data_IF_264169804833
#
_entry.id   IF_264169804833
#
_cell.length_a   1.000
_cell.length_b   1.000
_cell.length_c   1.000
_cell.angle_alpha   90.00
_cell.angle_beta   90.00
_cell.angle_gamma   90.00
#
_symmetry.space_group_name_H-M   'P 1'
#
loop_
_entity.id
_entity.type
_entity.pdbx_description
1 polymer ?
#
# COMPACT_ATOMS: atom_id res chain seq x y z
N UNK A 1 17.03 48.04 -4.62
CA UNK A 1 16.03 47.00 -3.66
C UNK A 1 17.15 45.97 -4.82
N UNK A 2 17.42 45.50 -3.90
CA UNK A 2 17.98 44.05 -4.11
C UNK A 2 17.78 43.22 -4.14
N UNK A 3 17.07 42.20 -4.71
CA UNK A 3 16.19 41.28 -4.70
C UNK A 3 17.74 39.76 -4.49
N UNK A 4 17.43 39.79 -3.22
CA UNK A 4 17.94 38.67 -2.61
C UNK A 4 17.15 37.53 -3.05
N UNK A 5 17.44 36.52 -4.02
CA UNK A 5 17.18 35.10 -4.60
C UNK A 5 17.91 34.52 -3.02
N UNK A 6 17.32 34.17 -1.93
CA UNK A 6 17.19 33.46 -1.26
C UNK A 6 16.85 31.83 -1.64
N UNK A 7 18.35 30.82 -2.09
CA UNK A 7 17.37 29.92 -2.88
C UNK A 7 17.29 29.04 -1.48
N UNK A 8 16.06 28.49 -1.92
CA UNK A 8 15.20 27.85 -0.69
C UNK A 8 15.41 26.14 -1.31
N UNK A 9 16.10 24.99 -0.14
CA UNK A 9 16.40 23.70 -0.62
C UNK A 9 15.08 23.49 -0.99
N UNK A 10 15.19 22.07 -1.98
CA UNK A 10 13.51 21.91 -3.05
C UNK A 10 13.37 21.08 -2.00
N UNK A 11 11.76 21.27 -1.66
CA UNK A 11 10.79 20.77 -1.28
C UNK A 11 11.39 19.13 -1.13
N UNK A 12 10.92 18.29 -0.06
CA UNK A 12 10.98 17.36 0.39
C UNK A 12 10.47 16.32 -0.62
N UNK A 13 10.49 15.33 -1.30
CA UNK A 13 9.63 14.48 -2.66
C UNK A 13 8.83 13.78 -1.65
N UNK A 14 6.98 13.77 -2.13
CA UNK A 14 6.26 13.37 -1.68
C UNK A 14 6.27 11.76 -2.22
N UNK A 15 5.22 11.14 -1.83
CA UNK A 15 5.38 9.48 -2.41
C UNK A 15 5.25 9.72 -3.92
N UNK A 16 4.54 10.25 -4.68
CA UNK A 16 4.33 10.60 -5.76
C UNK A 16 4.17 12.28 -6.73
N UNK A 17 4.84 12.30 -7.48
CA UNK A 17 4.99 13.45 -8.20
C UNK A 17 3.20 14.62 -7.90
N UNK A 18 3.44 15.94 -7.98
CA UNK A 18 2.22 16.64 -7.50
C UNK A 18 1.98 17.24 -9.13
N UNK A 19 2.03 16.28 -10.45
CA UNK A 19 1.41 16.44 -11.42
C UNK A 19 0.47 15.03 -11.56
N UNK A 20 -0.31 14.94 -13.09
CA UNK A 20 -0.76 13.92 -13.18
C UNK A 20 0.24 12.82 -13.53
N UNK A 21 0.14 11.34 -13.14
CA UNK A 21 1.18 10.38 -13.62
C UNK A 21 0.61 9.31 -13.90
N UNK A 22 1.65 8.59 -14.78
CA UNK A 22 1.04 7.38 -15.27
C UNK A 22 1.01 5.74 -14.88
N UNK A 23 0.55 4.49 -15.34
CA UNK A 23 -0.14 3.45 -15.03
C UNK A 23 1.26 3.11 -14.37
N UNK A 24 2.31 3.22 -14.60
CA UNK A 24 3.44 2.64 -13.71
C UNK A 24 3.97 3.28 -13.07
N UNK A 25 4.02 4.99 -12.67
CA UNK A 25 4.03 5.60 -11.55
C UNK A 25 3.48 5.13 -10.06
N UNK A 26 1.98 4.98 -10.27
CA UNK A 26 0.57 4.17 -9.34
C UNK A 26 1.16 2.67 -9.11
N UNK A 27 1.91 2.23 -10.33
CA UNK A 27 1.89 0.45 -9.28
C UNK A 27 3.33 0.53 -9.05
N UNK A 28 4.38 0.81 -9.17
CA UNK A 28 5.02 1.01 -8.41
C UNK A 28 5.67 1.74 -7.47
N UNK A 29 4.49 3.09 -7.13
CA UNK A 29 4.44 3.75 -5.82
C UNK A 29 3.39 3.14 -4.68
N UNK A 30 2.65 2.37 -4.82
CA UNK A 30 2.25 1.45 -4.28
C UNK A 30 2.42 0.38 -3.38
N UNK A 31 3.62 -0.34 -4.11
CA UNK A 31 5.05 -0.89 -3.35
C UNK A 31 6.19 0.32 -2.69
N UNK A 32 6.07 1.14 -2.61
CA UNK A 32 6.77 2.14 -2.65
C UNK A 32 6.24 2.43 -0.59
N UNK A 33 4.98 2.63 -0.53
CA UNK A 33 4.24 2.87 0.51
C UNK A 33 4.50 1.96 1.78
N UNK A 34 5.11 1.14 1.57
CA UNK A 34 5.78 0.05 2.69
C UNK A 34 6.72 0.88 2.78
N UNK A 35 7.82 1.50 2.68
CA UNK A 35 9.01 1.75 2.77
C UNK A 35 8.96 3.00 3.51
N UNK A 36 7.65 3.86 3.21
CA UNK A 36 7.35 5.19 3.89
C UNK A 36 7.08 5.08 5.20
N UNK A 37 6.27 4.42 5.85
CA UNK A 37 5.99 4.39 7.34
C UNK A 37 5.43 3.43 7.86
N UNK A 38 6.75 2.08 7.51
CA UNK A 38 6.54 1.07 8.26
C UNK A 38 5.85 0.85 9.30
N UNK A 39 6.63 1.13 10.47
CA UNK A 39 5.57 1.30 11.53
C UNK A 39 4.44 1.07 11.67
N UNK A 40 3.54 2.58 11.21
CA UNK A 40 2.29 2.51 11.17
C UNK A 40 1.23 1.80 10.50
N UNK A 41 2.08 1.63 9.07
CA UNK A 41 1.04 1.13 7.87
C UNK A 41 1.13 -0.86 8.56
N UNK A 42 2.33 -1.53 8.34
CA UNK A 42 2.24 -2.54 8.72
C UNK A 42 1.86 -2.87 10.33
N UNK A 43 3.05 -2.25 11.34
CA UNK A 43 2.27 -2.79 12.39
C UNK A 43 0.38 -2.34 12.45
N UNK A 44 -0.11 -1.52 12.09
CA UNK A 44 -1.46 -1.73 12.41
C UNK A 44 -1.91 -2.39 11.92
N UNK A 45 -2.18 -3.26 10.51
CA UNK A 45 -2.38 -3.56 9.96
C UNK A 45 -2.30 -5.40 10.37
N UNK A 46 -0.85 -5.57 10.78
CA UNK A 46 -0.78 -7.02 11.09
C UNK A 46 -1.32 -7.14 12.70
N UNK A 47 -1.26 -5.65 13.89
CA UNK A 47 -1.77 -5.99 14.75
C UNK A 47 -3.64 -6.20 14.47
N UNK A 48 -4.26 -5.63 13.80
CA UNK A 48 -5.58 -5.68 14.04
C UNK A 48 -5.54 -6.80 12.90
N UNK A 49 -5.27 -7.55 12.14
CA UNK A 49 -5.60 -8.98 11.21
C UNK A 49 -5.14 -9.77 12.47
N UNK A 50 -4.09 -9.90 13.11
CA UNK A 50 -3.50 -10.71 14.32
C UNK A 50 -4.54 -11.19 15.31
N UNK A 51 -5.06 -10.23 15.81
CA UNK A 51 -6.23 -9.91 16.76
C UNK A 51 -7.53 -10.47 16.79
N UNK A 52 -7.97 -10.11 15.03
CA UNK A 52 -9.09 -10.43 14.45
C UNK A 52 -8.96 -11.93 14.19
N UNK A 53 -8.20 -12.69 13.84
CA UNK A 53 -7.49 -13.86 13.58
C UNK A 53 -7.36 -14.90 15.04
N UNK A 54 -7.25 -14.42 15.77
CA UNK A 54 -6.57 -15.19 16.94
C UNK A 54 -8.46 -14.76 17.73
N UNK A 55 -9.37 -13.86 17.69
CA UNK A 55 -10.41 -13.90 18.55
C UNK A 55 -11.25 -14.60 17.10
N UNK A 56 -10.92 -14.62 16.06
CA UNK A 56 -11.88 -15.86 15.40
C UNK A 56 -12.14 -17.05 15.48
N UNK A 57 -10.45 -17.56 15.57
CA UNK A 57 -9.39 -18.98 15.93
C UNK A 57 -10.64 -18.76 17.25
N UNK A 58 -10.69 -18.02 18.01
CA UNK A 58 -11.47 -18.69 19.72
C UNK A 58 -12.49 -18.55 19.60
N UNK A 59 -13.46 -18.02 18.65
CA UNK A 59 -15.08 -17.93 18.69
C UNK A 59 -14.84 -19.37 17.61
N UNK A 60 -14.76 -19.81 17.02
CA UNK A 60 -14.59 -20.83 15.85
C UNK A 60 -14.38 -22.42 16.76
N UNK A 61 -12.87 -21.92 17.98
CA UNK A 61 -13.07 -23.40 18.54
C UNK A 61 -13.89 -23.64 19.75
N UNK A 62 -14.13 -22.82 20.69
CA UNK A 62 -15.18 -22.38 21.63
C UNK A 62 -16.46 -23.21 20.86
N UNK A 63 -16.86 -22.69 19.85
CA UNK A 63 -18.10 -23.10 18.99
C UNK A 63 -18.22 -24.66 18.78
N UNK A 64 -16.97 -25.16 18.05
CA UNK A 64 -16.61 -26.48 17.71
C UNK A 64 -16.49 -27.25 19.15
N UNK A 65 -15.67 -27.33 20.18
CA UNK A 65 -15.52 -27.54 21.26
C UNK A 65 -17.22 -27.81 21.92
N UNK A 66 -18.00 -26.67 21.84
CA UNK A 66 -19.31 -27.00 22.48
C UNK A 66 -19.92 -27.86 21.92
N UNK A 67 -20.11 -27.73 20.27
CA UNK A 67 -21.47 -28.95 19.58
C UNK A 67 -20.49 -30.33 19.22
N UNK A 68 -19.11 -30.51 18.86
CA UNK A 68 -18.39 -31.82 18.94
C UNK A 68 -18.69 -32.35 20.82
N UNK A 69 -18.34 -32.14 21.25
CA UNK A 69 -18.56 -32.77 22.80
C UNK A 69 -19.41 -33.24 22.94
N UNK A 70 -20.65 -33.46 21.89
CA UNK A 70 -21.98 -33.55 21.85
C UNK A 70 -21.79 -34.88 21.80
N UNK A 71 -21.19 -35.71 20.64
CA UNK A 71 -20.77 -36.43 20.02
C UNK A 71 -20.25 -37.65 20.82
N UNK A 72 -19.39 -37.25 22.03
CA UNK A 72 -19.14 -38.07 23.66
C UNK A 72 -19.85 -38.80 24.17
N UNK A 73 -21.07 -38.57 23.92
CA UNK A 73 -22.44 -38.87 24.93
C UNK A 73 -23.35 -39.66 23.48
N UNK A 74 -23.08 -39.94 22.54
CA UNK A 74 -23.48 -40.40 21.66
C UNK A 74 -23.15 -41.93 21.16
N UNK A 75 -23.61 -43.19 20.92
CA UNK A 75 -22.79 -44.29 20.38
C UNK A 75 -22.51 -43.90 18.93
N UNK A 76 -21.31 -44.31 18.23
CA UNK A 76 -21.17 -44.23 16.99
C UNK A 76 -21.42 -44.73 16.30
N UNK A 77 -21.95 -44.96 15.05
CA UNK A 77 -22.67 -45.60 13.62
C UNK A 77 -24.16 -45.38 13.86
N UNK A 78 -24.72 -44.81 15.00
CA UNK A 78 -26.28 -44.38 15.33
C UNK A 78 -26.94 -43.83 14.03
N UNK A 79 -28.10 -43.23 13.31
CA UNK A 79 -28.73 -42.08 13.10
C UNK A 79 -28.56 -40.97 13.63
N UNK A 80 -28.39 -41.16 14.98
CA UNK A 80 -28.37 -40.22 15.83
C UNK A 80 -26.56 -39.55 16.10
N UNK A 81 -25.98 -39.96 15.91
CA UNK A 81 -24.67 -39.85 15.72
C UNK A 81 -24.46 -39.05 14.72
N UNK A 82 -24.83 -39.09 13.43
CA UNK A 82 -24.74 -38.66 11.84
C UNK A 82 -25.40 -37.55 11.74
N UNK A 83 -26.36 -37.51 12.94
CA UNK A 83 -27.31 -36.08 12.60
C UNK A 83 -27.00 -35.24 13.54
N UNK A 84 -25.94 -35.35 14.77
CA UNK A 84 -25.41 -34.77 15.46
C UNK A 84 -24.30 -33.89 14.74
N UNK A 85 -23.43 -34.89 14.49
CA UNK A 85 -21.74 -35.05 13.53
C UNK A 85 -22.11 -33.64 12.12
N UNK A 86 -23.34 -33.86 11.59
CA UNK A 86 -23.85 -33.28 10.29
C UNK A 86 -24.61 -31.83 10.70
N UNK A 87 -25.33 -31.92 12.37
CA UNK A 87 -25.41 -30.30 12.58
C UNK A 87 -24.08 -29.89 13.54
N UNK A 88 -23.28 -30.80 13.61
CA UNK A 88 -22.29 -30.25 14.19
C UNK A 88 -21.12 -29.38 13.19
N UNK A 89 -21.05 -29.82 12.15
CA UNK A 89 -20.31 -29.59 10.84
C UNK A 89 -21.03 -28.28 10.59
N UNK A 90 -22.10 -28.25 10.57
CA UNK A 90 -23.11 -26.83 9.85
C UNK A 90 -23.06 -25.65 11.12
N UNK A 91 -23.23 -25.99 12.19
CA UNK A 91 -22.86 -24.93 13.15
C UNK A 91 -21.73 -24.11 12.86
N UNK A 92 -20.59 -25.25 13.20
CA UNK A 92 -19.24 -24.03 12.68
C UNK A 92 -18.56 -23.88 11.52
N UNK A 93 -19.82 -24.09 10.44
CA UNK A 93 -19.45 -23.92 9.09
C UNK A 93 -20.12 -22.42 8.66
N UNK A 94 -21.39 -22.33 9.52
CA UNK A 94 -22.00 -20.90 10.06
C UNK A 94 -21.25 -20.01 10.49
N UNK A 95 -20.73 -20.65 12.02
CA UNK A 95 -19.86 -19.73 12.66
C UNK A 95 -18.89 -19.54 11.82
N UNK A 96 -17.58 -20.01 10.90
CA UNK A 96 -16.91 -19.69 10.32
C UNK A 96 -17.05 -18.60 9.18
N UNK A 97 -18.10 -18.77 9.06
CA UNK A 97 -18.74 -17.76 7.73
C UNK A 97 -18.91 -16.54 8.44
N UNK A 98 -19.76 -16.76 9.50
CA UNK A 98 -19.77 -15.31 10.26
C UNK A 98 -18.82 -14.21 10.50
N UNK A 99 -17.98 -15.12 11.36
CA UNK A 99 -16.46 -14.73 11.99
C UNK A 99 -15.50 -14.35 10.67
N UNK A 100 -15.42 -14.76 9.94
CA UNK A 100 -14.98 -14.33 8.22
C UNK A 100 -15.47 -13.10 8.09
N UNK A 101 -17.16 -13.06 7.65
CA UNK A 101 -17.51 -11.65 7.55
C UNK A 101 -16.88 -10.67 8.51
N UNK A 102 -16.91 -10.67 10.17
CA UNK A 102 -16.91 -9.94 10.90
C UNK A 102 -15.11 -9.30 10.74
N UNK A 103 -14.26 -10.37 10.40
CA UNK A 103 -12.99 -10.18 9.87
C UNK A 103 -12.42 -9.55 8.84
N UNK A 104 -13.25 -9.83 7.93
CA UNK A 104 -13.33 -8.56 6.44
C UNK A 104 -13.89 -7.10 7.02
N UNK A 105 -14.46 -7.23 7.55
CA UNK A 105 -15.30 -5.81 7.88
C UNK A 105 -14.00 -5.21 8.85
N UNK A 106 -13.21 -5.68 9.74
CA UNK A 106 -12.01 -5.06 10.11
C UNK A 106 -10.77 -4.70 8.96
N UNK A 107 -11.23 -5.35 8.10
CA UNK A 107 -10.19 -4.94 7.05
C UNK A 107 -9.90 -3.91 6.42
N UNK A 108 -11.89 -3.33 6.57
CA UNK A 108 -11.95 -2.25 5.76
C UNK A 108 -11.10 -0.58 6.63
N UNK A 109 -11.52 -0.93 7.80
CA UNK A 109 -10.79 -0.25 8.85
C UNK A 109 -9.17 0.16 8.47
N UNK A 110 -8.27 -1.02 8.14
CA UNK A 110 -7.10 -1.03 7.84
C UNK A 110 -6.80 -0.31 6.38
N UNK A 111 -7.83 -0.73 5.34
CA UNK A 111 -7.58 -0.27 4.12
C UNK A 111 -7.79 1.89 4.04
N UNK A 112 -8.97 1.91 5.09
CA UNK A 112 -9.40 3.31 5.43
C UNK A 112 -7.92 4.23 6.41
N UNK A 113 -7.42 3.49 7.14
CA UNK A 113 -5.84 4.43 7.42
C UNK A 113 -4.97 4.16 6.03
N UNK A 114 -4.91 3.27 5.56
CA UNK A 114 -3.94 3.21 4.58
C UNK A 114 -4.32 4.77 3.43
N UNK A 115 -5.31 4.88 2.99
CA UNK A 115 -5.88 5.87 2.16
C UNK A 115 -5.32 6.97 2.72
N UNK A 116 -5.92 6.79 4.15
CA UNK A 116 -5.46 8.51 5.17
C UNK A 116 -3.47 8.53 5.07
N UNK A 117 -2.88 7.47 5.18
CA UNK A 117 -1.25 7.59 5.32
C UNK A 117 -1.15 7.86 3.93
N UNK A 118 -1.91 7.26 2.75
CA UNK A 118 -1.15 7.98 1.23
C UNK A 118 -1.58 9.23 1.14
N UNK A 119 -2.63 9.85 1.53
CA UNK A 119 -3.06 11.86 1.73
C UNK A 119 -1.97 12.62 2.09
N UNK A 120 -1.22 11.48 3.39
CA UNK A 120 0.05 12.59 3.85
C UNK A 120 1.19 12.70 2.98
N UNK A 121 1.13 10.99 2.84
CA UNK A 121 2.31 10.76 1.80
C UNK A 121 3.04 11.50 0.58
N UNK A 122 1.93 11.55 0.00
CA UNK A 122 1.39 12.44 -0.88
C UNK A 122 2.16 14.20 -0.76
N UNK A 123 2.12 14.31 0.15
CA UNK A 123 2.65 15.72 0.54
C UNK A 123 3.72 15.85 1.30
N UNK A 124 4.16 14.67 1.44
CA UNK A 124 5.59 14.30 1.69
C UNK A 124 5.64 14.57 3.52
N UNK A 125 4.42 14.41 4.37
CA UNK A 125 4.06 14.66 5.62
C UNK A 125 3.91 13.16 5.92
N UNK A 126 5.12 12.63 6.99
CA UNK A 126 4.74 11.29 7.54
C UNK A 126 3.78 11.81 9.18
N UNK A 127 2.90 11.28 8.76
CA UNK A 127 1.46 11.08 9.90
C UNK A 127 1.77 9.44 11.05
N UNK A 128 1.39 10.13 12.58
CA UNK A 128 1.37 9.19 13.48
C UNK A 128 0.07 8.65 13.48
N UNK A 129 -0.29 7.01 14.09
CA UNK A 129 -1.09 6.33 14.22
C UNK A 129 -2.59 7.21 14.48
N UNK A 130 -2.38 7.68 15.43
CA UNK A 130 -3.61 8.77 16.00
C UNK A 130 -3.66 9.99 15.20
N UNK A 131 -3.36 10.68 14.36
CA UNK A 131 -3.41 11.56 13.29
C UNK A 131 -4.45 10.91 12.08
N UNK A 132 -3.92 9.69 11.76
CA UNK A 132 -4.60 8.63 10.58
C UNK A 132 -5.78 8.25 11.40
N UNK A 133 -5.94 7.99 12.63
CA UNK A 133 -7.41 7.25 13.11
C UNK A 133 -7.83 8.62 13.32
N UNK A 134 -7.45 9.63 13.70
CA UNK A 134 -8.26 11.04 13.71
C UNK A 134 -9.79 11.52 11.98
N UNK A 135 -8.42 11.22 11.20
CA UNK A 135 -9.29 10.80 10.14
C UNK A 135 -10.22 10.21 9.39
N UNK A 136 -9.94 8.67 10.03
CA UNK A 136 -10.74 7.75 9.42
C UNK A 136 -11.42 7.46 10.63
N UNK A 137 -11.52 7.81 11.77
CA UNK A 137 -12.98 7.61 12.89
C UNK A 137 -14.06 8.30 12.61
N UNK A 138 -13.88 9.29 12.37
CA UNK A 138 -15.46 10.11 11.83
C UNK A 138 -16.56 8.98 10.96
N UNK A 139 -15.58 8.53 9.74
CA UNK A 139 -15.96 7.65 8.94
C UNK A 139 -16.03 6.52 8.96
N UNK A 140 -15.93 5.41 9.95
CA UNK A 140 -15.99 4.09 10.08
C UNK A 140 -17.11 3.61 9.53
N UNK A 141 -18.33 4.25 9.67
CA UNK A 141 -19.44 3.67 9.64
C UNK A 141 -19.76 4.07 7.86
N UNK A 142 -19.68 5.51 7.25
CA UNK A 142 -19.62 4.86 6.43
C UNK A 142 -18.20 3.75 5.63
N UNK A 143 -17.27 3.72 5.91
CA UNK A 143 -16.69 2.59 5.44
C UNK A 143 -17.55 1.30 5.63
N UNK A 144 -17.72 0.94 6.63
CA UNK A 144 -18.71 -0.58 7.05
C UNK A 144 -19.66 0.00 6.27
N UNK A 145 -20.75 0.79 6.22
CA UNK A 145 -21.94 0.71 5.47
C UNK A 145 -21.61 0.53 3.55
N UNK A 146 -20.40 1.40 3.65
CA UNK A 146 -20.04 0.81 2.22
C UNK A 146 -20.01 -0.80 1.80
N UNK A 147 -18.78 -1.63 2.39
CA UNK A 147 -18.53 -2.97 3.18
C UNK A 147 -19.89 -4.16 2.92
N UNK A 148 -21.03 -3.09 3.81
CA UNK A 148 -22.27 -3.88 3.66
C UNK A 148 -22.79 -3.85 2.76
N UNK A 149 -22.60 -3.10 1.75
CA UNK A 149 -23.47 -2.91 0.73
C UNK A 149 -23.00 -4.14 -0.47
N UNK A 150 -21.57 -4.05 -0.19
CA UNK A 150 -20.77 -4.90 -1.08
C UNK A 150 -20.51 -6.51 -0.92
N UNK A 151 -20.96 -6.66 0.47
CA UNK A 151 -21.55 -7.73 1.14
C UNK A 151 -23.05 -8.24 0.61
N UNK A 152 -23.76 -7.61 0.66
CA UNK A 152 -25.37 -7.69 0.42
C UNK A 152 -25.34 -8.19 -1.17
N UNK A 153 -24.42 -7.24 -2.24
CA UNK A 153 -24.37 -7.80 -3.48
C UNK A 153 -23.80 -8.76 -3.79
N UNK A 154 -22.53 -9.43 -3.22
CA UNK A 154 -21.93 -10.61 -2.80
C UNK A 154 -22.69 -11.98 -2.39
N UNK A 155 -23.31 -11.63 -1.89
CA UNK A 155 -24.47 -12.55 -1.15
C UNK A 155 -25.64 -12.84 -2.29
N UNK A 156 -26.31 -11.71 -3.15
CA UNK A 156 -27.57 -12.02 -3.89
C UNK A 156 -26.73 -12.44 -5.12
N UNK A 157 -25.42 -11.65 -5.33
CA UNK A 157 -24.80 -12.72 -6.99
C UNK A 157 -24.34 -14.43 -6.35
N UNK A 158 -24.24 -14.91 -5.60
CA UNK A 158 -24.41 -16.32 -4.75
C UNK A 158 -25.64 -16.87 -4.62
N UNK A 159 -26.64 -16.12 -4.50
CA UNK A 159 -27.79 -16.34 -4.40
C UNK A 159 -28.13 -16.79 -5.59
N UNK A 160 -28.28 -16.07 -7.13
CA UNK A 160 -28.39 -16.48 -8.28
C UNK A 160 -27.65 -17.53 -9.05
N UNK A 161 -26.58 -17.80 -8.58
CA UNK A 161 -25.56 -18.96 -8.78
C UNK A 161 -25.99 -20.32 -7.89
N UNK A 162 -26.52 -20.23 -6.50
CA UNK A 162 -27.08 -21.11 -6.27
C UNK A 162 -28.30 -21.49 -6.49
N UNK A 163 -29.08 -20.97 -6.66
CA UNK A 163 -30.55 -20.95 -7.06
C UNK A 163 -30.80 -22.23 -8.33
N UNK A 164 -30.11 -22.27 -9.58
CA UNK A 164 -30.40 -22.90 -10.76
C UNK A 164 -29.00 -24.02 -10.24
N UNK A 165 -28.09 -24.19 -9.77
CA UNK A 165 -27.47 -24.92 -9.23
C UNK A 165 -28.08 -26.22 -8.02
N UNK A 166 -28.61 -25.69 -7.32
CA UNK A 166 -29.63 -26.29 -5.96
C UNK A 166 -30.97 -27.18 -7.31
N UNK A 167 -31.18 -26.26 -8.00
CA UNK A 167 -32.86 -26.92 -9.18
C UNK A 167 -32.15 -28.11 -10.26
N UNK A 168 -30.81 -28.34 -10.52
CA UNK A 168 -30.64 -28.96 -11.13
C UNK A 168 -29.97 -30.07 -10.64
N UNK A 169 -29.42 -30.20 -10.27
CA UNK A 169 -29.14 -30.94 -8.40
C UNK A 169 -30.49 -31.73 -8.46
N UNK A 170 -31.89 -31.04 -7.82
CA UNK A 170 -33.01 -32.09 -7.51
C UNK A 170 -33.53 -32.36 -8.64
N UNK A 171 -33.95 -31.76 -9.63
CA UNK A 171 -34.23 -32.38 -11.02
C UNK A 171 -33.28 -32.98 -11.80
N UNK A 172 -32.64 -33.60 -11.27
CA UNK A 172 -31.27 -34.60 -12.34
C UNK A 172 -31.05 -33.93 -13.53
N UNK A 173 -31.55 -32.72 -13.88
CA UNK A 173 -31.28 -31.69 -14.88
C UNK A 173 -30.25 -31.02 -15.74
N UNK A 174 -29.29 -31.54 -16.30
CA UNK A 174 -28.03 -30.84 -16.59
C UNK A 174 -28.34 -29.98 -17.50
N UNK A 175 -29.11 -29.41 -18.09
CA UNK A 175 -29.64 -28.06 -18.29
C UNK A 175 -29.25 -26.62 -17.20
N UNK A 176 -30.16 -26.94 -16.17
CA UNK A 176 -29.30 -25.98 -15.03
C UNK A 176 -27.94 -25.59 -14.93
N UNK A 177 -27.26 -26.97 -14.60
CA UNK A 177 -25.98 -27.11 -14.28
C UNK A 177 -25.32 -26.37 -15.72
N UNK A 178 -26.09 -26.64 -16.93
CA UNK A 178 -25.23 -25.29 -17.70
C UNK A 178 -25.53 -24.21 -17.42
N UNK A 179 -26.93 -23.99 -17.23
CA UNK A 179 -26.99 -22.42 -17.05
C UNK A 179 -26.01 -21.73 -15.57
N UNK A 180 -25.79 -22.42 -14.62
CA UNK A 180 -25.01 -22.04 -13.51
C UNK A 180 -23.56 -21.42 -14.45
N UNK A 181 -22.66 -22.57 -14.89
CA UNK A 181 -22.02 -22.18 -15.47
C UNK A 181 -21.47 -21.21 -16.36
N UNK A 182 -22.77 -20.93 -17.40
CA UNK A 182 -22.98 -19.77 -17.88
C UNK A 182 -23.03 -18.35 -17.34
N UNK A 183 -24.00 -18.39 -16.24
CA UNK A 183 -24.18 -17.36 -15.18
C UNK A 183 -22.57 -17.16 -14.84
N UNK A 184 -22.12 -17.67 -14.16
CA UNK A 184 -20.43 -18.10 -13.50
C UNK A 184 -19.53 -17.45 -14.78
N UNK A 185 -19.74 -17.52 -15.51
CA UNK A 185 -18.40 -17.11 -16.51
C UNK A 185 -18.77 -15.81 -16.72
N UNK A 186 -19.96 -15.26 -16.70
CA UNK A 186 -20.45 -13.84 -16.52
C UNK A 186 -20.60 -13.28 -15.73
N UNK A 187 -20.56 -13.13 -14.67
CA UNK A 187 -19.97 -13.18 -13.28
C UNK A 187 -18.56 -12.21 -12.98
N UNK A 188 -17.38 -13.24 -14.01
CA UNK A 188 -16.13 -12.90 -14.38
C UNK A 188 -16.24 -11.38 -14.97
N UNK A 189 -16.51 -10.84 -16.10
CA UNK A 189 -16.69 -9.52 -16.50
C UNK A 189 -17.25 -8.47 -15.71
N UNK A 190 -18.48 -9.17 -15.19
CA UNK A 190 -19.33 -8.15 -13.98
C UNK A 190 -18.36 -7.62 -12.87
N UNK A 191 -17.51 -8.73 -12.11
CA UNK A 191 -16.98 -8.37 -11.01
C UNK A 191 -15.51 -7.17 -11.67
N UNK A 192 -15.10 -7.90 -12.41
CA UNK A 192 -13.82 -6.92 -13.03
C UNK A 192 -14.44 -5.61 -13.23
N UNK A 193 -15.61 -5.39 -13.98
CA UNK A 193 -16.21 -3.72 -14.00
C UNK A 193 -16.40 -3.21 -13.24
N UNK A 194 -17.54 -3.71 -12.10
CA UNK A 194 -18.05 -3.06 -11.02
C UNK A 194 -16.55 -3.47 -10.16
N UNK A 195 -15.71 -4.06 -9.43
CA UNK A 195 -14.61 -3.92 -8.77
C UNK A 195 -13.83 -2.58 -9.25
N UNK A 196 -13.66 -2.59 -10.36
CA UNK A 196 -12.88 -1.18 -11.19
C UNK A 196 -13.65 0.04 -10.80
N UNK A 197 -14.86 0.11 -10.51
CA UNK A 197 -16.03 1.15 -10.51
C UNK A 197 -16.02 1.24 -9.14
N UNK A 198 -15.63 0.45 -8.21
CA UNK A 198 -16.00 0.68 -6.83
C UNK A 198 -14.63 0.62 -6.09
N UNK A 199 -13.25 1.05 -7.14
CA UNK A 199 -12.11 0.73 -5.70
C UNK A 199 -11.30 2.17 -5.46
N UNK A 200 -12.06 3.14 -6.35
CA UNK A 200 -11.78 4.58 -5.19
C UNK A 200 -12.44 5.01 -4.14
N UNK A 201 -13.88 4.12 -3.91
CA UNK A 201 -14.80 4.24 -2.88
C UNK A 201 -14.18 4.48 -1.56
N UNK A 202 -13.26 3.87 -0.93
CA UNK A 202 -12.71 4.18 0.24
C UNK A 202 -11.77 5.42 0.21
N UNK A 203 -11.35 5.86 -0.85
CA UNK A 203 -10.46 6.99 -1.27
C UNK A 203 -11.18 7.67 -0.78
N UNK A 204 -12.33 8.13 -1.41
CA UNK A 204 -14.11 9.00 -1.79
C UNK A 204 -14.37 9.14 -0.16
N UNK A 205 -14.73 7.97 0.45
CA UNK A 205 -14.99 7.79 1.87
C UNK A 205 -14.05 8.69 2.60
N UNK A 206 -13.16 8.54 2.83
CA UNK A 206 -12.19 8.86 3.92
C UNK A 206 -12.06 10.47 3.44
N UNK A 207 -11.38 10.62 2.13
CA UNK A 207 -10.71 11.64 1.88
C UNK A 207 -11.48 12.82 1.38
N UNK A 208 -13.08 12.45 1.01
CA UNK A 208 -14.03 13.49 0.45
C UNK A 208 -14.99 13.02 1.82
N UNK A 209 -14.71 12.96 2.60
CA UNK A 209 -15.94 12.82 4.00
C UNK A 209 -17.32 12.53 3.64
N UNK A 210 -17.37 11.44 2.30
CA UNK A 210 -18.50 10.84 1.96
C UNK A 210 -18.76 9.45 2.79
N UNK A 211 -21.00 10.01 2.44
CA UNK A 211 -21.44 8.37 2.36
C UNK A 211 -21.11 7.50 1.69
N UNK A 212 -21.77 6.47 2.32
CA UNK A 212 -21.24 5.25 1.32
C UNK A 212 -21.82 5.15 -0.42
N UNK A 213 -23.38 5.59 -0.25
CA UNK A 213 -23.74 5.50 -1.97
C UNK A 213 -23.09 7.10 -2.28
N UNK A 214 -23.39 8.17 -1.75
CA UNK A 214 -22.62 9.26 -2.47
C UNK A 214 -20.98 9.30 -3.00
N UNK A 215 -20.35 7.87 -1.96
CA UNK A 215 -18.58 7.68 -2.31
C UNK A 215 -19.04 6.57 -3.90
N UNK A 216 -19.95 5.93 -4.10
CA UNK A 216 -20.08 5.04 -5.13
C UNK A 216 -20.30 6.09 -6.17
N UNK A 217 -21.27 6.77 -6.55
CA UNK A 217 -21.48 7.67 -7.09
C UNK A 217 -20.24 8.33 -7.72
N UNK A 218 -19.73 8.98 -6.44
CA UNK A 218 -18.47 9.62 -7.25
C UNK A 218 -17.60 8.95 -7.87
N UNK A 219 -16.91 7.63 -7.31
CA UNK A 219 -16.50 7.00 -7.82
C UNK A 219 -16.43 6.61 -9.03
N UNK A 220 -17.77 6.20 -9.67
CA UNK A 220 -18.20 6.24 -10.97
C UNK A 220 -17.93 7.29 -11.64
N UNK A 221 -17.62 8.37 -11.48
CA UNK A 221 -17.56 9.84 -11.84
C UNK A 221 -16.45 9.52 -12.38
N UNK A 222 -15.14 9.43 -11.37
CA UNK A 222 -14.06 10.10 -11.32
C UNK A 222 -13.33 8.39 -12.47
N UNK A 223 -13.88 7.30 -12.30
CA UNK A 223 -13.61 6.02 -12.61
C UNK A 223 -14.01 6.23 -14.50
N UNK A 224 -15.22 7.16 -14.82
CA UNK A 224 -15.74 6.25 -16.34
C UNK A 224 -14.79 7.05 -17.55
N UNK A 225 -13.76 8.18 -17.50
CA UNK A 225 -12.73 7.88 -18.07
C UNK A 225 -11.27 7.62 -18.14
N UNK A 226 -11.44 6.65 -16.47
CA UNK A 226 -10.06 6.30 -16.48
C UNK A 226 -10.28 4.54 -15.92
N UNK A 227 -11.66 4.29 -16.77
CA UNK A 227 -11.49 2.99 -16.27
C UNK A 227 -10.16 1.52 -16.37
N UNK A 228 -9.55 1.97 -17.76
CA UNK A 228 -8.46 1.08 -18.29
C UNK A 228 -7.28 1.05 -17.41
N UNK A 229 -7.35 2.19 -17.16
CA UNK A 229 -5.39 2.39 -16.26
C UNK A 229 -5.78 2.34 -15.09
N UNK A 230 -7.31 2.01 -14.46
CA UNK A 230 -7.79 1.64 -12.80
C UNK A 230 -7.55 -0.14 -12.79
N UNK A 231 -8.17 -0.12 -13.85
CA UNK A 231 -8.31 -1.80 -14.20
C UNK A 231 -7.17 -2.24 -13.77
N UNK A 232 -6.11 -1.65 -14.71
CA UNK A 232 -4.87 -2.44 -14.81
C UNK A 232 -4.23 -2.62 -13.77
N UNK A 233 -4.47 -1.26 -12.94
CA UNK A 233 -3.64 -1.22 -11.71
C UNK A 233 -4.27 -2.27 -10.51
N UNK A 234 -5.57 -2.42 -10.65
CA UNK A 234 -6.20 -3.42 -9.45
C UNK A 234 -5.80 -4.57 -9.86
N UNK A 235 -5.85 -4.95 -11.23
CA UNK A 235 -5.62 -6.32 -11.35
C UNK A 235 -4.10 -6.93 -11.05
N UNK A 236 -3.16 -6.05 -11.85
CA UNK A 236 -1.82 -6.66 -12.13
C UNK A 236 -1.46 -6.35 -10.33
N UNK A 237 -1.60 -5.60 -9.78
CA UNK A 237 -1.83 -5.84 -7.92
C UNK A 237 -2.03 -7.31 -7.60
N UNK A 238 -3.50 -7.22 -7.99
CA UNK A 238 -4.47 -8.48 -7.43
C UNK A 238 -3.43 -9.93 -7.92
N UNK A 239 -2.90 -9.64 -9.48
CA UNK A 239 -1.99 -11.20 -9.77
C UNK A 239 -0.98 -10.81 -9.20
N UNK A 240 0.10 -10.07 -8.94
CA UNK A 240 1.17 -9.85 -8.30
C UNK A 240 1.43 -10.28 -6.59
N UNK A 241 0.02 -10.08 -6.07
CA UNK A 241 0.15 -10.55 -4.72
C UNK A 241 -0.70 -12.09 -4.93
N UNK A 242 -1.69 -12.38 -5.30
CA UNK A 242 -1.61 -13.52 -5.39
C UNK A 242 -0.88 -14.69 -5.48
N UNK A 243 -0.02 -14.65 -6.77
CA UNK A 243 1.41 -15.21 -7.00
C UNK A 243 2.33 -14.87 -5.50
N UNK A 244 2.03 -13.91 -5.33
CA UNK A 244 3.56 -13.85 -3.46
C UNK A 244 2.76 -14.60 -2.76
N UNK A 245 1.08 -15.17 -2.86
CA UNK A 245 0.51 -15.56 -1.90
C UNK A 245 0.79 -17.09 -2.06
N UNK A 246 0.55 -17.40 -3.43
CA UNK A 246 0.55 -18.72 -3.78
C UNK A 246 2.51 -19.53 -3.89
N UNK A 247 3.33 -18.37 -3.32
CA UNK A 247 4.80 -18.91 -3.54
C UNK A 247 5.00 -19.24 -1.76
N UNK A 248 4.15 -18.44 -0.63
CA UNK A 248 4.12 -18.58 0.46
C UNK A 248 2.93 -19.93 1.00
N UNK A 249 2.09 -20.04 0.57
CA UNK A 249 1.66 -21.25 0.72
C UNK A 249 1.88 -22.70 0.15
N UNK A 250 2.75 -22.70 -0.84
CA UNK A 250 2.73 -23.58 -1.75
C UNK A 250 4.16 -24.83 -0.59
N UNK A 251 4.79 -24.31 0.15
CA UNK A 251 5.40 -25.10 1.05
C UNK A 251 5.32 -25.91 2.05
N UNK A 252 4.27 -25.04 2.42
CA UNK A 252 2.76 -25.25 3.67
C UNK A 252 1.77 -26.43 3.34
N UNK A 253 1.36 -26.15 1.41
CA UNK A 253 0.13 -27.43 1.49
C UNK A 253 1.24 -28.76 1.19
N UNK A 254 2.24 -28.37 0.60
CA UNK A 254 2.72 -29.30 0.64
C UNK A 254 3.25 -30.57 2.05
N UNK A 255 3.69 -30.01 2.94
CA UNK A 255 4.12 -30.14 4.39
C UNK A 255 2.14 -30.23 5.09
N UNK A 256 1.67 -29.50 4.70
CA UNK A 256 0.11 -30.11 5.49
C UNK A 256 -0.07 -31.61 4.64
N UNK A 257 0.02 -31.73 3.42
CA UNK A 257 -0.03 -32.84 2.96
C UNK A 257 0.48 -33.75 3.36
N UNK A 258 1.69 -33.66 3.28
CA UNK A 258 2.51 -35.10 4.25
C UNK A 258 2.86 -35.99 5.28
N UNK A 259 1.77 -34.67 5.90
CA UNK A 259 2.07 -34.76 7.71
C UNK A 259 1.35 -36.29 8.12
N UNK A 260 -0.04 -36.27 7.70
CA UNK A 260 -0.95 -37.19 7.62
C UNK A 260 -0.44 -38.06 7.44
N UNK A 261 0.10 -38.84 6.35
CA UNK A 261 0.64 -39.90 6.03
C UNK A 261 1.96 -39.96 6.66
N UNK A 262 2.73 -39.32 7.18
CA UNK A 262 4.13 -40.11 7.94
C UNK A 262 3.84 -40.11 8.82
N UNK A 263 2.67 -39.04 10.19
CA UNK A 263 2.59 -39.68 11.28
C UNK A 263 1.35 -40.63 11.69
N UNK A 264 0.45 -40.87 10.55
CA UNK A 264 -0.65 -41.69 10.62
C UNK A 264 -0.45 -42.25 9.04
N UNK A 265 0.51 -43.43 9.01
CA UNK A 265 0.56 -44.12 7.76
C UNK A 265 -0.13 -45.66 7.51
N UNK A 266 -0.82 -45.85 8.74
CA UNK A 266 -2.10 -46.53 8.65
C UNK A 266 -3.21 -46.88 9.53
N UNK A 267 -3.61 -45.25 9.66
CA UNK A 267 -4.92 -45.30 10.50
C UNK A 267 -4.95 -45.91 12.44
N UNK A 268 -3.62 -46.76 12.76
CA UNK A 268 -3.50 -47.41 13.51
C UNK A 268 -1.66 -47.31 14.15
N UNK A 269 -1.63 -46.03 14.35
CA UNK A 269 -0.62 -45.06 14.83
C UNK A 269 -0.41 -45.45 16.30
N UNK A 270 0.27 -46.11 17.08
CA UNK A 270 0.32 -46.09 18.70
C UNK A 270 0.78 -44.72 19.24
N UNK A 271 0.78 -43.49 18.57
CA UNK A 271 1.29 -42.34 18.68
C UNK A 271 -0.21 -41.62 19.32
N UNK A 272 0.35 -40.97 20.83
CA UNK A 272 -0.66 -39.94 21.42
C UNK A 272 -1.44 -39.23 20.44
N UNK A 273 -2.65 -39.37 20.67
CA UNK A 273 -3.65 -38.75 19.22
C UNK A 273 -3.41 -37.57 20.13
N UNK A 274 -3.13 -36.54 21.00
CA UNK A 274 -3.13 -35.47 21.55
C UNK A 274 -1.27 -34.99 20.54
N UNK A 275 -0.19 -35.58 20.85
CA UNK A 275 0.57 -35.08 19.79
C UNK A 275 0.33 -34.67 18.26
N UNK A 276 -0.28 -35.57 17.65
CA UNK A 276 -0.52 -35.36 16.23
C UNK A 276 -1.80 -34.29 15.73
N UNK A 277 -2.67 -34.06 17.07
CA UNK A 277 -3.68 -32.77 16.93
C UNK A 277 -2.48 -31.78 17.51
N UNK A 278 -2.04 -31.74 18.09
CA UNK A 278 -1.22 -30.52 19.06
C UNK A 278 -0.11 -30.28 17.54
N UNK A 279 0.36 -31.08 16.65
CA UNK A 279 1.29 -31.27 15.36
C UNK A 279 0.53 -30.51 14.30
N UNK A 280 -0.88 -30.77 13.90
CA UNK A 280 -1.38 -30.51 13.13
C UNK A 280 -2.21 -28.89 13.44
N UNK A 281 -2.35 -28.53 14.87
CA UNK A 281 -2.65 -27.26 15.48
C UNK A 281 -1.74 -26.46 14.86
N UNK A 282 -0.54 -26.72 15.75
CA UNK A 282 0.80 -25.98 15.27
C UNK A 282 1.09 -25.41 13.92
N UNK A 283 1.08 -26.40 13.13
CA UNK A 283 1.39 -26.29 11.78
C UNK A 283 0.56 -25.28 11.01
N UNK A 284 -1.45 -25.92 11.31
CA UNK A 284 -2.32 -24.93 10.81
C UNK A 284 -1.78 -23.68 11.66
N UNK A 285 -1.68 -22.98 12.69
CA UNK A 285 -1.61 -21.71 12.94
C UNK A 285 -0.14 -20.65 12.35
N UNK A 286 0.92 -21.60 12.29
CA UNK A 286 2.30 -21.15 11.86
C UNK A 286 1.75 -21.14 10.28
N UNK A 287 0.67 -21.96 9.68
CA UNK A 287 0.64 -21.40 7.95
C UNK A 287 -0.25 -20.26 8.27
N UNK A 288 -1.66 -20.25 9.17
CA UNK A 288 -2.11 -19.09 8.84
C UNK A 288 -1.93 -17.98 9.74
N UNK A 289 -0.80 -17.63 10.68
CA UNK A 289 0.38 -16.71 10.85
C UNK A 289 1.16 -16.05 9.41
N UNK A 290 1.55 -17.38 8.42
CA UNK A 290 2.26 -16.43 7.44
C UNK A 290 1.46 -15.79 6.26
N UNK A 291 0.29 -16.40 5.95
CA UNK A 291 -0.93 -15.85 5.27
C UNK A 291 -1.22 -14.76 5.89
N UNK A 292 -1.49 -14.23 7.16
CA UNK A 292 -1.66 -13.09 7.53
C UNK A 292 -0.89 -12.00 7.19
N UNK A 293 0.78 -12.29 7.21
CA UNK A 293 1.38 -11.51 6.96
C UNK A 293 1.38 -10.87 5.33
N UNK A 294 1.14 -11.98 4.46
CA UNK A 294 0.50 -11.72 3.08
C UNK A 294 -0.37 -11.15 2.88
N UNK A 295 -1.23 -11.16 3.43
CA UNK A 295 -2.85 -10.26 3.13
C UNK A 295 -2.37 -8.81 3.60
N UNK A 296 -2.13 -8.69 4.84
CA UNK A 296 -1.63 -7.49 5.64
C UNK A 296 -0.63 -6.32 5.05
N UNK A 297 -0.16 -7.59 3.44
CA UNK A 297 0.67 -6.34 2.71
C UNK A 297 -0.15 -6.22 1.50
N UNK A 298 -0.71 -7.30 1.34
CA UNK A 298 -2.00 -7.31 0.13
C UNK A 298 -2.87 -5.58 0.16
N UNK A 299 -3.76 -6.03 1.48
CA UNK A 299 -4.64 -4.97 1.55
C UNK A 299 -3.75 -3.73 1.95
N UNK A 300 -2.60 -3.27 2.24
CA UNK A 300 -1.50 -2.08 1.81
C UNK A 300 -1.11 -1.53 0.56
N UNK A 301 -0.68 -2.65 -0.20
CA UNK A 301 -0.44 -2.26 -1.82
C UNK A 301 -2.05 -1.89 -2.55
N UNK A 302 -2.90 -2.65 -2.33
CA UNK A 302 -3.93 -2.80 -2.90
C UNK A 302 -4.59 -1.47 -2.43
N UNK A 303 -4.98 -1.25 -1.25
CA UNK A 303 -5.60 0.22 -0.69
C UNK A 303 -4.54 1.60 -0.88
N UNK A 304 -2.88 1.17 -1.32
CA UNK A 304 -2.39 2.70 -1.68
C UNK A 304 -2.13 2.42 -3.44
N UNK A 305 -2.85 1.42 -4.20
CA UNK A 305 -3.32 1.58 -5.52
C UNK A 305 -4.37 2.49 -5.48
N UNK A 306 -5.55 2.01 -5.10
CA UNK A 306 -6.64 2.81 -4.94
C UNK A 306 -6.66 4.15 -4.78
N UNK A 307 -5.55 4.67 -3.81
CA UNK A 307 -5.65 6.11 -3.12
C UNK A 307 -4.70 6.80 -4.14
N UNK A 308 -3.59 6.22 -4.97
CA UNK A 308 -3.13 6.50 -5.94
C UNK A 308 -4.03 7.20 -7.14
N UNK A 309 -4.63 6.07 -7.54
CA UNK A 309 -5.59 6.39 -8.79
C UNK A 309 -6.73 6.86 -8.95
N UNK A 310 -7.30 7.42 -7.33
CA UNK A 310 -7.98 8.46 -6.54
C UNK A 310 -7.24 9.93 -6.83
N UNK A 311 -6.17 10.20 -6.29
CA UNK A 311 -5.06 10.82 -6.27
C UNK A 311 -5.08 11.97 -8.08
N UNK A 312 -4.99 10.70 -8.84
CA UNK A 312 -4.69 11.03 -10.42
C UNK A 312 -5.33 11.46 -10.98
N UNK A 313 -6.77 10.84 -10.72
CA UNK A 313 -8.04 11.21 -11.53
C UNK A 313 -8.60 12.45 -10.98
N UNK A 314 -8.38 12.61 -9.94
CA UNK A 314 -8.95 14.16 -9.33
C UNK A 314 -7.77 15.45 -9.54
N UNK A 315 -6.74 14.85 -9.85
CA UNK A 315 -5.75 15.26 -10.51
C UNK A 315 -5.80 15.92 -12.03
N UNK A 316 -6.55 14.71 -12.66
CA UNK A 316 -6.88 15.35 -14.43
C UNK A 316 -8.63 15.98 -14.31
N UNK A 317 -8.92 15.59 -12.97
CA UNK A 317 -10.51 16.12 -13.18
C UNK A 317 -10.83 17.15 -12.70
N UNK A 318 -10.40 18.16 -11.99
CA UNK A 318 -10.36 18.76 -10.68
C UNK A 318 -9.29 19.68 -10.33
N UNK A 319 -8.06 19.53 -10.67
CA UNK A 319 -7.07 20.17 -10.77
C UNK A 319 -6.46 20.09 -8.96
N UNK A 320 -6.41 18.98 -8.75
CA UNK A 320 -5.94 18.62 -7.22
C UNK A 320 -4.52 19.15 -7.18
N UNK A 321 -3.25 18.77 -8.18
CA UNK A 321 -2.23 19.43 -8.45
C UNK A 321 -1.95 20.22 -7.71
N UNK A 322 -2.63 21.17 -8.56
CA UNK A 322 -2.46 22.72 -8.27
C UNK A 322 -2.75 23.33 -7.06
N UNK A 323 -3.76 22.46 -5.92
CA UNK A 323 -3.74 22.48 -4.15
C UNK A 323 -3.06 22.01 -4.03
N UNK A 324 -2.41 20.73 -4.08
CA UNK A 324 -1.22 20.21 -3.08
C UNK A 324 -0.22 20.89 -3.43
N UNK A 325 0.12 21.65 -4.44
CA UNK A 325 1.55 22.58 -4.59
C UNK A 325 1.08 23.62 -3.98
N UNK A 326 0.27 24.37 -4.10
CA UNK A 326 0.13 25.42 -3.33
C UNK A 326 0.01 25.78 -1.54
N UNK A 327 -0.83 24.13 -1.08
CA UNK A 327 -0.60 23.53 0.10
C UNK A 327 0.54 23.43 0.70
N UNK A 328 1.83 22.70 -0.12
CA UNK A 328 3.11 22.62 0.13
C UNK A 328 3.78 23.96 0.55
N UNK A 329 3.44 24.57 -0.93
CA UNK A 329 4.57 25.97 -0.81
C UNK A 329 4.19 26.98 0.21
N UNK A 330 2.79 26.73 0.84
CA UNK A 330 2.54 27.66 1.94
C UNK A 330 2.85 27.08 3.53
N UNK A 331 2.88 25.56 3.55
CA UNK A 331 3.75 25.23 4.35
C UNK A 331 4.93 25.21 4.64
N UNK A 332 5.57 25.67 4.20
CA UNK A 332 7.14 25.71 3.11
C UNK A 332 7.25 27.09 3.92
N UNK A 333 6.51 27.47 3.14
CA UNK A 333 6.55 29.41 4.06
C UNK A 333 6.56 29.53 5.63
N UNK A 334 6.16 28.25 6.14
CA UNK A 334 5.86 28.18 7.50
C UNK A 334 4.10 28.62 8.04
N UNK A 335 3.34 28.28 7.47
CA UNK A 335 2.04 28.73 7.75
C UNK A 335 1.42 27.37 8.30
N UNK A 336 0.41 28.04 9.56
CA UNK A 336 0.43 27.13 10.70
C UNK A 336 -1.44 26.87 10.30
N UNK A 337 -1.98 27.46 9.75
CA UNK A 337 -3.14 27.01 9.31
C UNK A 337 -3.15 27.07 7.84
N UNK A 338 -3.51 25.77 7.86
CA UNK A 338 -3.48 25.52 6.20
C UNK A 338 -5.11 24.98 6.13
N UNK A 339 -5.80 25.37 5.06
CA UNK A 339 -7.01 24.68 4.56
C UNK A 339 -7.18 23.13 4.15
N UNK A 340 -7.18 22.30 4.73
CA UNK A 340 -7.55 20.76 3.98
C UNK A 340 -7.33 20.33 2.80
N UNK A 341 -6.62 20.21 1.54
CA UNK A 341 -6.53 20.15 0.58
C UNK A 341 -7.13 18.87 -0.44
N UNK A 342 -7.66 18.11 0.73
CA UNK A 342 -8.82 17.16 0.12
C UNK A 342 -10.05 17.52 -0.25
N UNK A 343 -10.42 18.39 0.53
CA UNK A 343 -11.89 19.11 0.57
C UNK A 343 -12.00 19.64 -0.89
N UNK A 344 -13.26 19.00 -1.25
CA UNK A 344 -13.90 18.97 -2.74
C UNK A 344 -14.28 20.60 -2.79
N UNK A 345 -13.81 21.37 -3.62
CA UNK A 345 -14.21 22.74 -3.71
C UNK A 345 -14.72 22.79 -5.15
N UNK A 346 -16.11 23.38 -5.14
CA UNK A 346 -16.52 23.49 -6.74
C UNK A 346 -15.73 25.08 -7.67
N UNK A 347 -14.99 25.05 -6.79
CA UNK A 347 -14.72 27.02 -7.02
C UNK A 347 -13.74 26.86 -8.10
N UNK A 348 -13.10 25.79 -7.88
CA UNK A 348 -11.72 25.58 -8.73
C UNK A 348 -11.87 24.52 -10.24
N UNK A 349 -13.01 23.96 -10.30
CA UNK A 349 -13.49 23.26 -11.52
C UNK A 349 -13.60 24.68 -12.50
N UNK A 350 -14.16 25.68 -12.17
CA UNK A 350 -14.10 27.20 -12.96
C UNK A 350 -13.03 27.24 -13.92
N UNK A 351 -11.57 26.90 -12.73
CA UNK A 351 -10.28 27.89 -13.47
C UNK A 351 -9.81 26.49 -14.45
N UNK A 352 -10.28 25.08 -14.34
CA UNK A 352 -9.77 24.27 -15.04
C UNK A 352 -10.29 24.68 -16.81
N UNK A 353 -11.32 25.04 -16.65
CA UNK A 353 -12.14 25.15 -17.84
C UNK A 353 -12.03 26.48 -18.91
N UNK A 354 -11.16 27.57 -18.42
CA UNK A 354 -10.42 28.19 -18.85
C UNK A 354 -9.08 28.42 -19.34
N UNK A 355 -9.20 28.60 -21.42
CA UNK A 355 -7.91 27.87 -21.57
C UNK A 355 -6.89 28.76 -21.28
N UNK A 356 -5.64 29.12 -20.83
CA UNK A 356 -4.74 29.65 -20.15
C UNK A 356 -3.91 30.51 -21.64
N UNK A 357 -4.28 31.92 -21.88
CA UNK A 357 -3.97 32.47 -22.67
C UNK A 357 -2.06 32.14 -22.86
N UNK A 358 -1.84 31.51 -23.50
CA UNK A 358 -0.10 31.42 -23.91
C UNK A 358 0.81 31.13 -23.08
N UNK A 359 0.82 29.70 -23.00
CA UNK A 359 2.20 29.52 -22.90
C UNK A 359 2.52 27.79 -23.82
N UNK A 360 3.05 28.51 -24.27
CA UNK A 360 3.09 27.34 -26.14
C UNK A 360 2.98 26.31 -25.45
N UNK A 361 1.87 25.74 -25.86
CA UNK A 361 1.67 23.93 -26.06
C UNK A 361 3.58 23.49 -26.69
N UNK A 362 3.94 22.65 -25.31
CA UNK A 362 5.05 21.95 -26.09
C UNK A 362 5.12 20.86 -27.32
N UNK A 363 5.79 20.81 -28.17
CA UNK A 363 5.60 19.69 -29.03
C UNK A 363 5.83 18.38 -28.30
N UNK A 364 5.79 17.58 -28.83
CA UNK A 364 6.04 16.15 -28.25
C UNK A 364 7.16 15.67 -28.43
N UNK A 365 8.28 16.48 -29.51
CA UNK A 365 9.35 16.53 -28.91
C UNK A 365 9.94 17.16 -28.32
N UNK A 366 9.52 18.87 -27.28
CA UNK A 366 9.82 19.39 -26.44
C UNK A 366 10.34 18.77 -25.11
N UNK A 367 8.33 17.87 -24.76
CA UNK A 367 8.07 16.98 -23.99
C UNK A 367 9.07 15.92 -23.94
N UNK A 368 8.99 15.32 -24.53
CA UNK A 368 10.49 14.27 -24.42
C UNK A 368 11.80 14.80 -24.40
N UNK A 369 12.17 15.52 -24.53
CA UNK A 369 13.69 16.22 -24.53
C UNK A 369 13.70 16.85 -22.32
N UNK A 370 12.01 17.17 -22.58
CA UNK A 370 12.42 17.43 -20.80
C UNK A 370 12.32 15.87 -20.17
N UNK A 371 11.88 15.03 -20.88
CA UNK A 371 11.52 13.75 -19.78
C UNK A 371 13.05 13.44 -19.93
N UNK A 372 14.00 13.28 -20.88
CA UNK A 372 15.44 13.21 -21.12
C UNK A 372 16.31 13.84 -20.27
N UNK A 373 15.96 15.33 -20.07
CA UNK A 373 16.97 16.14 -19.39
C UNK A 373 16.58 15.35 -17.61
N UNK A 374 14.90 14.90 -17.77
CA UNK A 374 15.37 14.93 -15.84
C UNK A 374 15.69 13.24 -15.77
N UNK A 375 15.41 12.02 -17.15
CA UNK A 375 16.02 10.93 -16.73
C UNK A 375 17.90 11.14 -16.61
N UNK A 376 18.28 11.85 -17.28
CA UNK A 376 20.45 11.99 -17.00
C UNK A 376 19.69 12.82 -15.88
N UNK A 377 19.66 13.89 -15.09
CA UNK A 377 20.14 14.29 -13.96
C UNK A 377 19.84 13.76 -12.70
N UNK A 378 20.12 12.67 -12.59
CA UNK A 378 20.66 11.31 -11.33
C UNK A 378 21.35 10.57 -11.85
N UNK A 379 22.67 10.96 -12.34
CA UNK A 379 23.90 10.70 -12.40
C UNK A 379 24.83 11.48 -12.16
N UNK A 380 26.01 12.33 -11.43
CA UNK A 380 26.52 12.69 -11.04
C UNK A 380 27.38 12.88 -11.94
N UNK A 381 27.58 14.73 -12.86
CA UNK A 381 27.95 15.18 -13.35
C UNK A 381 29.54 16.16 -13.24
N UNK A 382 30.24 15.53 -13.52
CA UNK A 382 31.86 16.44 -12.33
C UNK A 382 31.44 17.83 -13.29
N UNK A 383 31.52 18.75 -12.31
CA UNK A 383 31.45 20.31 -12.98
C UNK A 383 32.05 20.65 -13.59
N UNK A 384 32.20 21.12 -14.62
CA UNK A 384 33.13 21.56 -15.59
C UNK A 384 33.74 22.83 -15.43
N UNK A 385 35.03 23.50 -14.90
CA UNK A 385 35.75 24.12 -14.19
C UNK A 385 35.39 25.19 -15.26
N UNK A 386 34.65 26.42 -14.95
CA UNK A 386 34.64 27.77 -15.39
C UNK A 386 35.72 27.98 -15.80
N UNK A 387 36.80 28.59 -16.84
CA UNK A 387 38.20 29.37 -16.62
C UNK A 387 37.69 30.82 -16.27
N UNK A 388 38.65 31.07 -15.07
CA UNK A 388 38.49 32.51 -14.15
C UNK A 388 38.28 33.79 -14.94
N UNK A 389 37.78 34.48 -15.67
CA UNK A 389 38.50 35.88 -16.25
C UNK A 389 39.52 36.29 -15.62
N UNK A 390 40.58 37.38 -16.02
CA UNK A 390 41.36 37.64 -15.57
C UNK A 390 41.29 39.20 -15.29
N UNK A 391 41.22 39.85 -14.61
CA UNK A 391 41.54 41.10 -14.19
C UNK A 391 42.10 41.71 -14.83
N UNK A 392 42.64 43.08 -15.47
CA UNK A 392 43.49 43.53 -16.18
C UNK A 392 44.30 43.78 -14.65
N UNK A 393 45.07 44.56 -15.24
CA UNK A 393 46.59 45.12 -14.40
C UNK A 393 47.50 45.33 -15.52
N UNK A 394 47.90 47.02 -15.60
CA UNK A 394 48.81 47.29 -17.03
C UNK A 394 50.06 46.74 -16.64
N UNK A 395 50.90 46.57 -17.52
CA UNK A 395 51.90 46.93 -17.92
C UNK A 395 53.31 45.89 -18.72
N UNK A 396 53.99 46.29 -19.36
CA UNK A 396 55.43 46.40 -20.18
C UNK A 396 55.13 44.71 -21.08
N UNK A 397 55.96 44.94 -21.96
CA UNK A 397 55.95 44.30 -23.63
C UNK A 397 57.00 43.09 -23.69
N UNK A 398 56.37 41.92 -24.90
CA UNK A 398 56.50 40.94 -25.46
C UNK A 398 58.18 40.45 -25.26
N UNK A 399 58.25 39.06 -25.96
CA UNK A 399 59.13 37.97 -27.09
C UNK A 399 59.62 36.85 -26.75
N UNK A 400 59.80 36.18 -27.88
CA UNK A 400 58.89 34.52 -27.65
C UNK A 400 60.04 33.66 -27.99
N UNK A 401 58.88 32.56 -28.66
CA UNK A 401 59.37 31.29 -29.67
C UNK A 401 59.89 30.20 -28.82
N UNK A 402 59.18 28.92 -29.61
CA UNK A 402 59.47 27.81 -29.54
C UNK A 402 58.73 26.08 -29.08
N UNK A 403 58.22 25.82 -30.15
CA UNK A 403 57.93 24.79 -31.02
C UNK A 403 59.25 23.59 -31.88
N UNK A 404 59.46 22.74 -31.89
CA UNK A 404 58.55 21.59 -32.04
C UNK A 404 58.85 20.36 -31.59
N UNK A 405 57.48 19.25 -31.84
CA UNK A 405 57.56 17.80 -31.49
C UNK A 405 58.00 17.15 -33.10
N UNK A 406 58.76 16.00 -33.08
CA UNK A 406 58.05 14.36 -33.74
C UNK A 406 58.99 13.56 -33.25
N UNK A 407 58.83 12.18 -33.71
CA UNK A 407 57.55 11.37 -33.55
C UNK A 407 57.55 9.73 -33.26
N UNK A 408 56.40 8.99 -33.09
CA UNK A 408 56.43 7.71 -32.44
C UNK A 408 56.73 7.07 -33.88
N UNK A 409 57.04 5.59 -33.72
CA UNK A 409 56.27 4.62 -34.01
C UNK A 409 56.31 3.02 -33.17
N UNK A 410 55.14 2.38 -33.14
CA UNK A 410 54.37 1.19 -33.23
C UNK A 410 55.45 -0.60 -32.94
N UNK A 411 54.53 -0.98 -32.63
CA UNK A 411 54.84 -2.46 -32.58
C UNK A 411 53.52 -3.22 -32.23
N UNK A 412 52.91 -4.43 -32.58
CA UNK A 412 51.53 -4.93 -32.89
C UNK A 412 52.12 -6.31 -31.81
N UNK A 413 50.87 -7.31 -31.24
CA UNK A 413 51.34 -8.22 -30.43
C UNK A 413 50.98 -9.89 -31.19
N UNK A 414 51.02 -11.01 -30.45
CA UNK A 414 49.79 -11.59 -29.42
C UNK A 414 50.05 -12.25 -28.58
N UNK A 415 48.65 -12.86 -27.69
CA UNK A 415 48.38 -13.19 -26.50
C UNK A 415 49.16 -14.82 -26.07
N UNK A 416 48.30 -15.60 -25.22
CA UNK A 416 47.93 -15.22 -23.59
C UNK A 416 48.20 -15.89 -22.61
N UNK A 417 46.90 -15.53 -21.33
CA UNK A 417 46.99 -15.96 -20.30
C UNK A 417 47.75 -15.98 -18.75
N UNK A 418 47.37 -15.48 -18.04
CA UNK A 418 46.99 -15.64 -16.61
C UNK A 418 46.74 -14.75 -15.61
N UNK A 419 45.95 -14.20 -14.91
CA UNK A 419 45.78 -13.64 -13.50
C UNK A 419 46.48 -14.06 -12.49
N UNK A 420 47.19 -13.14 -11.56
CA UNK A 420 47.27 -13.72 -10.48
C UNK A 420 47.15 -11.91 -9.25
N UNK A 421 46.16 -12.16 -8.38
CA UNK A 421 46.93 -11.67 -7.20
C UNK A 421 46.04 -9.96 -7.13
N UNK A 422 45.23 -10.34 -6.08
CA UNK A 422 44.89 -8.84 -5.26
C UNK A 422 46.00 -7.86 -4.95
N UNK A 423 45.73 -6.85 -4.69
CA UNK A 423 46.47 -6.15 -4.10
C UNK A 423 46.19 -5.61 -2.93
N UNK A 424 47.54 -5.67 -1.56
CA UNK A 424 47.18 -5.27 0.00
C UNK A 424 45.90 -3.96 0.39
N UNK A 425 45.42 -4.49 0.90
CA UNK A 425 44.63 -3.32 2.11
C UNK A 425 45.17 -2.24 2.41
N UNK A 426 45.15 -1.01 2.15
CA UNK A 426 45.40 0.06 2.96
C UNK A 426 44.86 -0.03 4.68
N UNK A 427 46.00 -0.16 5.30
CA UNK A 427 45.44 0.02 7.01
C UNK A 427 45.58 1.77 7.13
N UNK A 428 44.91 2.42 8.35
CA UNK A 428 44.53 2.98 9.09
C UNK A 428 43.55 4.49 8.45
N UNK A 429 42.40 4.13 8.73
CA UNK A 429 41.89 5.92 8.83
C UNK A 429 41.41 6.04 10.67
N UNK A 430 41.90 6.94 11.19
CA UNK A 430 41.46 7.28 12.62
C UNK A 430 39.79 7.55 13.36
N UNK A 431 39.63 6.70 14.11
CA UNK A 431 38.58 6.58 14.13
C UNK A 431 37.70 7.99 14.67
N UNK A 432 36.88 8.40 14.42
CA UNK A 432 36.51 10.10 15.30
C UNK A 432 35.56 9.68 16.33
N UNK A 433 36.13 10.44 17.45
CA UNK A 433 35.81 10.11 19.18
C UNK A 433 34.18 9.97 19.18
N UNK A 434 34.25 9.45 20.22
CA UNK A 434 33.13 8.55 20.82
C UNK A 434 32.36 10.38 21.25
N UNK A 435 31.05 10.69 20.51
CA UNK A 435 30.00 11.35 21.71
C UNK A 435 30.18 11.10 23.07
N UNK A 436 30.47 12.10 23.98
CA UNK A 436 29.91 11.97 25.38
C UNK A 436 28.79 11.98 25.79
N UNK A 437 28.76 11.25 27.12
CA UNK A 437 27.82 10.48 27.53
C UNK A 437 26.53 11.82 28.00
N UNK A 438 25.33 12.26 27.70
CA UNK A 438 24.56 13.22 28.07
C UNK A 438 25.36 13.43 29.98
N UNK A 439 24.82 14.88 30.02
CA UNK A 439 24.87 15.45 31.83
C UNK A 439 23.95 15.23 32.26
N UNK A 440 23.94 14.59 33.62
CA UNK A 440 22.75 14.93 34.20
C UNK A 440 21.74 16.14 34.40
N UNK A 441 20.63 15.57 34.47
CA UNK A 441 19.27 16.74 34.32
C UNK A 441 19.06 17.01 35.76
N UNK A 442 19.12 18.72 35.81
CA UNK A 442 19.11 19.21 37.26
C UNK A 442 17.61 18.66 37.30
N UNK A 443 17.38 18.87 38.92
CA UNK A 443 16.62 19.14 39.40
C UNK A 443 15.43 19.81 38.90
N UNK A 444 14.25 20.12 38.55
CA UNK A 444 13.30 20.43 38.40
C UNK A 444 12.92 21.88 39.35
N UNK A 445 12.69 22.60 39.80
CA UNK A 445 12.31 23.89 40.43
C UNK A 445 11.22 24.44 40.07
N UNK A 446 10.10 24.23 41.06
CA UNK A 446 8.73 25.33 40.92
C UNK A 446 8.76 26.25 40.52
N UNK A 447 7.87 27.18 39.46
CA UNK A 447 7.68 28.82 39.42
C UNK A 447 7.21 29.39 41.01
N UNK A 448 8.92 30.29 40.80
CA UNK A 448 8.38 31.40 41.86
C UNK A 448 7.25 32.54 41.70
N UNK A 449 6.57 32.17 42.49
CA UNK A 449 4.85 33.32 42.47
C UNK A 449 5.68 34.88 42.25
N UNK A 450 5.41 35.66 40.92
CA UNK A 450 5.04 36.75 40.60
C UNK A 450 3.93 37.64 41.32
N UNK A 451 4.41 38.14 42.54
CA UNK A 451 3.59 38.93 43.21
C UNK A 451 3.05 40.22 42.43
N UNK A 452 1.76 40.09 42.35
CA UNK A 452 1.11 41.11 41.43
C UNK A 452 1.34 42.64 42.60
N UNK A 453 1.82 43.57 42.30
CA UNK A 453 1.22 45.08 42.90
C UNK A 453 -0.01 46.18 41.89
N UNK A 454 -0.77 46.34 42.54
CA UNK A 454 -1.52 47.49 41.81
C UNK A 454 -0.52 48.67 41.35
N UNK A 455 -1.32 49.37 40.33
CA UNK A 455 -0.84 50.66 39.82
C UNK A 455 -1.43 51.86 40.92
N UNK A 456 -0.42 52.51 41.67
CA UNK A 456 -1.16 53.96 42.79
C UNK A 456 -1.41 54.68 41.81
N UNK A 457 -2.53 55.52 42.09
CA UNK A 457 -3.16 56.63 41.57
C UNK A 457 -2.73 58.20 41.39
#
# INVERSE_FOLDING_TARGET
MTQDQSWRPAPRPGLVPLYPFGFSTALGKSFSALRGNPKVLLGFAVTVQTLAMLLGLGIIGLVAVATFSRLDTVEEFTPDYDAIMAGSIAIVAVTGFVVSLAISALSVIVQGVVVAEVSKAVVGERASLGTLWAMVRPRFWSLTGFFLLQMAAFIVVLAILAVPTVLGVAAEAYGWIGLTVVLGLAAIPLYAWLGTKLYLVPSVIVLEQAGPIAGIRRSWVLTRRRFWPTFGVMILISVIMSVASSITSAPLQLLSGFLPAVFVPFGEGDGDVGSTIALVVGLSLATSALQLLVSAITTIVSGTGGALMYVDARMRHEALDLRLQSYVEQRELGSISLPDPWTFDPSFARYASTPRPGFGLLTPEQAAAQQAQQAYGQQWAPQPYAPAQPQAYPGYPPQPQGYPVPPHPQGYPPQPQAYPGYPPQPQGYPVPPQASPPRPEAPWQPPQEQTWHPPQS
#
